data_IF_076506364792
#
_entry.id   IF_076506364792
#
_cell.length_a   1.000
_cell.length_b   1.000
_cell.length_c   1.000
_cell.angle_alpha   90.00
_cell.angle_beta   90.00
_cell.angle_gamma   90.00
#
_symmetry.space_group_name_H-M   'P 1'
#
loop_
_entity.id
_entity.type
_entity.pdbx_description
1 polymer ?
#
# COMPACT_ATOMS: atom_id res chain seq x y z
N UNK A 1 -16.87 11.56 -11.35
CA UNK A 1 -15.49 11.37 -10.66
C UNK A 1 -15.15 9.68 -10.65
N UNK A 2 -14.51 9.71 -11.33
CA UNK A 2 -14.76 7.67 -11.95
C UNK A 2 -13.65 7.47 -10.51
N UNK A 3 -14.31 6.56 -9.53
CA UNK A 3 -13.56 6.39 -8.07
C UNK A 3 -13.18 5.01 -8.56
N UNK A 4 -11.79 4.51 -9.43
CA UNK A 4 -11.53 3.29 -9.87
C UNK A 4 -10.89 2.94 -8.58
N UNK A 5 -11.44 1.96 -7.53
CA UNK A 5 -10.74 1.33 -6.57
C UNK A 5 -9.65 0.09 -7.05
N UNK A 6 -8.52 0.83 -7.32
CA UNK A 6 -7.55 -0.10 -8.06
C UNK A 6 -6.28 0.07 -7.21
N UNK A 7 -5.54 -1.49 -7.01
CA UNK A 7 -4.78 -1.58 -5.94
C UNK A 7 -3.21 -0.79 -6.76
N UNK A 8 -2.44 0.04 -5.97
CA UNK A 8 -1.12 0.38 -6.79
C UNK A 8 -0.14 -0.61 -7.19
N UNK A 9 -0.22 -1.70 -7.24
CA UNK A 9 0.09 -2.94 -7.83
C UNK A 9 -0.25 -2.87 -9.44
N UNK A 10 -1.76 -2.89 -9.19
CA UNK A 10 -2.69 -3.16 -10.50
C UNK A 10 -2.12 -1.98 -11.03
N UNK A 11 -2.32 -0.99 -10.54
CA UNK A 11 -1.37 0.28 -11.94
C UNK A 11 -0.54 0.22 -12.18
N UNK A 12 0.77 -0.55 -11.02
CA UNK A 12 2.06 -0.31 -11.98
C UNK A 12 2.07 -1.40 -12.84
N UNK A 13 1.67 -2.38 -12.81
CA UNK A 13 1.44 -3.24 -14.28
C UNK A 13 0.48 -2.69 -15.07
N UNK A 14 -0.64 -1.87 -14.82
CA UNK A 14 -1.12 -1.44 -16.08
C UNK A 14 -0.85 -0.57 -16.97
N UNK A 15 0.20 0.14 -16.10
CA UNK A 15 1.28 1.45 -16.53
C UNK A 15 2.63 0.51 -17.61
N UNK A 16 2.88 -0.36 -16.95
CA UNK A 16 3.90 -1.13 -17.96
C UNK A 16 3.51 -1.69 -18.96
N UNK A 17 1.90 -2.23 -19.27
CA UNK A 17 1.37 -2.98 -20.23
C UNK A 17 1.17 -1.85 -21.22
N UNK A 18 0.72 -0.64 -20.99
CA UNK A 18 0.45 0.61 -21.75
C UNK A 18 2.15 0.97 -22.64
N UNK A 19 3.02 1.10 -21.83
CA UNK A 19 4.27 1.41 -22.14
C UNK A 19 4.84 0.77 -22.85
N UNK A 20 4.76 -0.36 -22.62
CA UNK A 20 5.34 -1.47 -23.38
C UNK A 20 4.25 -1.60 -25.09
N UNK A 21 3.42 -1.39 -24.91
CA UNK A 21 2.60 -1.73 -26.54
C UNK A 21 3.06 0.11 -27.24
N UNK A 22 3.21 1.12 -26.94
CA UNK A 22 3.31 2.18 -27.12
C UNK A 22 4.80 2.27 -27.67
N UNK A 23 5.45 2.05 -27.08
CA UNK A 23 7.36 1.19 -27.37
C UNK A 23 7.05 0.28 -28.94
N UNK A 24 6.61 -0.91 -28.77
CA UNK A 24 6.25 -1.48 -30.00
C UNK A 24 5.69 -0.79 -30.96
N UNK A 25 4.77 0.08 -30.64
CA UNK A 25 3.58 1.03 -31.92
C UNK A 25 5.02 1.26 -32.57
N UNK A 26 5.77 2.07 -31.82
CA UNK A 26 7.16 3.49 -32.62
C UNK A 26 7.92 2.55 -32.70
N UNK A 27 7.68 1.41 -33.22
CA UNK A 27 9.12 0.81 -33.66
C UNK A 27 10.12 0.05 -32.32
N UNK A 28 10.53 -1.20 -32.51
CA UNK A 28 11.12 -1.77 -31.58
C UNK A 28 12.48 -1.23 -30.87
N UNK A 29 12.45 -0.48 -29.63
CA UNK A 29 13.47 0.46 -29.19
C UNK A 29 14.05 -0.66 -27.73
N UNK A 30 14.87 -1.29 -28.08
CA UNK A 30 15.34 -2.70 -27.03
C UNK A 30 16.12 -1.38 -25.90
N UNK A 31 16.67 -0.37 -26.16
CA UNK A 31 17.16 0.38 -24.79
C UNK A 31 16.04 1.01 -24.12
N UNK A 32 15.11 1.34 -24.15
CA UNK A 32 13.57 1.76 -23.97
C UNK A 32 13.23 0.47 -23.12
N UNK A 33 13.19 0.07 -23.87
CA UNK A 33 12.00 -1.74 -23.34
C UNK A 33 12.69 -2.25 -22.08
N UNK A 34 14.71 -2.06 -21.73
CA UNK A 34 15.33 -2.70 -20.98
C UNK A 34 15.29 -1.46 -19.92
N UNK A 35 15.21 0.09 -20.06
CA UNK A 35 15.29 0.99 -18.84
C UNK A 35 13.43 0.75 -18.42
N UNK A 36 12.58 0.64 -19.16
CA UNK A 36 10.96 0.43 -18.85
C UNK A 36 11.11 -1.14 -17.70
N UNK A 37 11.72 -1.97 -18.39
CA UNK A 37 11.71 -3.91 -17.25
C UNK A 37 12.69 -2.90 -16.18
N UNK A 38 13.44 -2.38 -15.90
CA UNK A 38 14.63 -2.38 -15.02
C UNK A 38 13.89 -1.63 -14.04
N UNK A 39 12.89 -0.37 -14.61
CA UNK A 39 12.57 0.59 -13.87
C UNK A 39 11.20 -0.19 -13.16
N UNK A 40 10.19 -0.53 -13.90
CA UNK A 40 9.52 -1.70 -13.17
C UNK A 40 9.52 -2.20 -12.10
N UNK A 41 10.54 -3.13 -12.18
CA UNK A 41 11.39 -4.35 -10.97
C UNK A 41 11.52 -3.27 -9.92
N UNK A 42 12.54 -1.93 -10.14
CA UNK A 42 12.59 -1.20 -9.02
C UNK A 42 11.40 -0.58 -7.96
N UNK A 43 10.66 0.11 -8.93
CA UNK A 43 9.57 0.18 -8.38
C UNK A 43 8.39 -0.83 -7.98
N UNK A 44 8.29 -1.91 -8.13
CA UNK A 44 7.59 -3.39 -7.68
C UNK A 44 8.53 -3.64 -6.31
N UNK A 45 9.33 -3.43 -6.49
CA UNK A 45 10.36 -3.94 -5.09
C UNK A 45 10.32 -2.96 -4.24
N UNK A 46 9.96 -1.65 -4.25
CA UNK A 46 10.46 -0.59 -3.46
C UNK A 46 8.54 -0.72 -3.06
N UNK A 47 7.71 -0.62 -3.52
CA UNK A 47 6.67 -0.88 -3.41
C UNK A 47 6.04 -1.96 -2.15
N UNK A 48 6.68 -2.87 -2.76
CA UNK A 48 6.40 -4.25 -1.47
C UNK A 48 7.21 -4.25 -0.09
N UNK A 49 8.58 -3.69 -0.52
CA UNK A 49 8.84 -2.91 0.36
C UNK A 49 8.44 -2.19 2.02
N UNK A 50 7.64 -0.94 0.97
CA UNK A 50 6.63 0.14 2.20
C UNK A 50 5.86 -0.57 2.25
N UNK A 51 4.83 -1.48 1.39
CA UNK A 51 3.79 -2.16 2.14
C UNK A 51 3.79 -2.67 3.29
N UNK A 52 5.31 -4.10 3.19
CA UNK A 52 5.53 -4.62 4.13
C UNK A 52 6.05 -3.99 5.50
N UNK A 53 6.78 -2.31 5.55
CA UNK A 53 7.39 -1.64 6.61
C UNK A 53 5.88 -1.30 7.05
N UNK A 54 4.68 -0.73 6.49
CA UNK A 54 3.40 -0.56 6.98
C UNK A 54 2.61 -1.67 7.61
N UNK A 55 2.73 -2.84 7.15
CA UNK A 55 2.24 -3.92 7.78
C UNK A 55 2.89 -3.80 8.85
N UNK A 56 4.11 -3.91 9.13
CA UNK A 56 4.84 -3.95 10.37
C UNK A 56 4.58 -3.15 11.69
N UNK A 57 4.51 -2.40 10.87
CA UNK A 57 4.07 -0.63 11.80
C UNK A 57 2.98 -1.00 12.40
N UNK A 58 1.95 -1.19 11.47
CA UNK A 58 0.43 -1.37 11.96
C UNK A 58 0.52 -2.81 13.20
N UNK A 59 0.87 -3.62 12.87
CA UNK A 59 0.95 -4.98 13.71
C UNK A 59 1.64 -4.22 15.32
N UNK A 60 3.01 -3.61 14.73
CA UNK A 60 3.12 -2.64 16.31
C UNK A 60 2.54 -2.34 17.03
N UNK A 61 1.67 -1.16 16.24
CA UNK A 61 0.57 0.01 16.87
C UNK A 61 -0.41 -1.20 17.63
N UNK A 62 -0.80 -1.68 16.62
CA UNK A 62 -2.06 -2.72 17.18
C UNK A 62 -1.62 -3.55 18.30
N UNK A 63 0.04 -4.05 18.54
CA UNK A 63 0.60 -5.09 20.04
C UNK A 63 0.48 -3.64 21.29
N UNK A 64 1.09 -2.24 20.65
CA UNK A 64 1.13 -1.45 22.02
C UNK A 64 -0.08 -1.02 22.39
N UNK A 65 -1.54 -0.60 21.32
CA UNK A 65 -2.84 -0.23 22.16
C UNK A 65 -3.00 -2.01 22.62
N UNK A 66 -2.91 -2.82 22.40
CA UNK A 66 -3.38 -3.75 23.07
C UNK A 66 -2.56 -3.83 24.31
N UNK A 67 -1.53 -3.66 24.49
CA UNK A 67 -1.35 -3.91 26.20
C UNK A 67 -1.25 -2.69 26.77
N UNK A 68 -1.67 -1.19 25.97
CA UNK A 68 -2.21 0.20 26.68
C UNK A 68 -3.86 -0.25 26.94
N UNK A 69 -4.27 -1.14 26.40
CA UNK A 69 -5.91 -1.60 26.81
C UNK A 69 -5.77 -2.16 27.75
N UNK A 70 -4.76 -3.20 27.95
CA UNK A 70 -4.71 -3.89 29.58
C UNK A 70 -4.07 -3.47 30.72
N UNK A 71 -3.63 -2.45 30.19
CA UNK A 71 -3.13 -1.63 31.78
C UNK A 71 -4.41 -0.60 31.92
N UNK A 72 -5.38 -0.39 31.01
CA UNK A 72 -6.40 0.12 31.74
C UNK A 72 -7.37 -0.51 31.94
N UNK A 73 -7.42 -1.79 31.85
CA UNK A 73 -8.49 -2.79 32.23
C UNK A 73 -8.10 -2.92 33.72
N UNK A 74 -7.13 -2.96 34.05
CA UNK A 74 -6.77 -3.28 35.62
C UNK A 74 -7.20 -1.82 36.40
N UNK A 75 -7.20 -0.56 35.68
CA UNK A 75 -7.79 0.24 35.84
C UNK A 75 -8.99 0.90 35.50
N UNK A 76 -10.49 0.30 35.78
CA UNK A 76 -11.89 0.61 35.56
C UNK A 76 -12.02 1.49 33.91
N UNK A 77 -11.68 1.37 32.48
CA UNK A 77 -12.65 1.67 31.27
C UNK A 77 -13.01 0.65 30.60
N UNK A 78 -14.41 0.85 30.62
CA UNK A 78 -15.15 0.53 29.69
C UNK A 78 -14.42 0.23 27.81
N UNK A 79 -14.01 -1.03 27.56
CA UNK A 79 -14.00 -1.12 26.56
C UNK A 79 -14.29 -0.96 25.19
N UNK A 80 -14.14 0.21 24.45
CA UNK A 80 -15.19 0.76 23.11
C UNK A 80 -14.48 -0.10 21.59
N UNK A 81 -15.84 -0.59 21.30
CA UNK A 81 -15.89 -1.57 20.24
C UNK A 81 -14.99 -1.34 19.07
N UNK A 82 -13.75 -1.86 18.65
CA UNK A 82 -12.66 -2.15 17.87
C UNK A 82 -13.28 -1.56 16.54
N UNK A 83 -14.55 -1.80 16.11
CA UNK A 83 -15.14 -1.09 14.56
C UNK A 83 -15.22 0.45 15.08
N UNK A 84 -15.44 1.16 16.07
CA UNK A 84 -15.14 2.66 15.67
C UNK A 84 -13.34 2.99 15.44
N UNK A 85 -12.04 2.08 15.94
CA UNK A 85 -10.74 2.23 15.59
C UNK A 85 -10.94 2.87 14.32
N UNK A 86 -11.38 1.42 13.53
CA UNK A 86 -11.26 1.26 12.32
C UNK A 86 -11.52 3.01 11.44
N UNK A 87 -12.90 3.36 11.49
CA UNK A 87 -13.52 4.30 11.06
C UNK A 87 -12.50 6.09 11.28
N UNK A 88 -11.95 5.68 12.44
CA UNK A 88 -11.25 7.17 13.18
C UNK A 88 -9.57 7.35 11.99
N UNK A 89 -9.36 5.71 11.83
CA UNK A 89 -7.96 5.98 10.71
C UNK A 89 -8.03 5.87 9.44
N UNK A 90 -9.60 5.61 9.11
CA UNK A 90 -9.94 5.79 7.87
C UNK A 90 -9.32 7.64 7.22
N UNK A 91 -9.81 8.22 8.33
CA UNK A 91 -9.92 9.36 7.90
C UNK A 91 -8.49 10.01 7.43
N UNK A 92 -7.36 10.00 7.78
CA UNK A 92 -6.11 10.18 8.12
C UNK A 92 -5.28 9.91 6.55
N UNK A 93 -6.11 9.50 6.00
CA UNK A 93 -5.50 8.86 4.49
C UNK A 93 -6.42 8.89 3.18
N UNK A 94 -7.36 10.37 3.72
CA UNK A 94 -8.08 10.93 2.28
C UNK A 94 -7.70 12.41 1.76
#
# INVERSE_FOLDING_TARGET
MCKTKMQTDELLDMILSVSYKQIQARGNNLRLQALLKSTHQFLDRELKEKQQSRKRKWEEIKTDLAKRSKVAADDDVEMVDDELLADQFCLFYL
#
